data_IF_215650786882
#
_entry.id   IF_215650786882
#
_cell.length_a   1.000
_cell.length_b   1.000
_cell.length_c   1.000
_cell.angle_alpha   90.00
_cell.angle_beta   90.00
_cell.angle_gamma   90.00
#
_symmetry.space_group_name_H-M   'P 1'
#
loop_
_entity.id
_entity.type
_entity.pdbx_description
1 polymer ?
#
# COMPACT_ATOMS: atom_id res chain seq x y z
N UNK A 1 13.72 -16.67 12.08
CA UNK A 1 12.43 -15.62 11.38
C UNK A 1 12.08 -16.27 10.22
N UNK A 2 11.20 -16.59 9.66
CA UNK A 2 10.85 -16.68 8.17
C UNK A 2 10.43 -16.23 7.65
N UNK A 3 11.42 -16.30 6.83
CA UNK A 3 11.14 -15.52 5.08
C UNK A 3 10.09 -15.20 5.06
N UNK A 4 9.66 -14.02 4.21
CA UNK A 4 8.49 -13.88 3.65
C UNK A 4 8.23 -14.01 2.47
N UNK A 5 7.58 -14.43 1.91
CA UNK A 5 7.29 -15.76 0.56
C UNK A 5 6.56 -14.74 -0.19
N UNK A 6 6.66 -13.83 -1.57
CA UNK A 6 6.23 -13.29 -2.58
C UNK A 6 5.84 -13.95 -4.20
N UNK A 7 4.97 -13.58 -4.28
CA UNK A 7 4.85 -14.30 -5.89
C UNK A 7 5.28 -13.29 -7.18
N UNK A 8 5.65 -11.85 -6.43
CA UNK A 8 5.99 -10.93 -7.15
C UNK A 8 6.96 -9.80 -6.18
N UNK A 9 7.97 -9.12 -6.50
CA UNK A 9 8.09 -8.16 -6.10
C UNK A 9 8.51 -6.59 -7.24
N UNK A 10 7.54 -5.71 -6.67
CA UNK A 10 7.25 -4.52 -8.08
C UNK A 10 7.81 -3.39 -6.97
N UNK A 11 8.64 -2.26 -7.47
CA UNK A 11 9.47 -1.70 -6.73
C UNK A 11 8.93 -0.16 -7.69
N UNK A 12 8.21 0.67 -7.37
CA UNK A 12 8.36 2.11 -8.07
C UNK A 12 9.57 2.31 -8.13
N UNK A 13 9.70 3.56 -9.77
CA UNK A 13 10.81 4.38 -9.71
C UNK A 13 10.94 5.32 -8.84
N UNK A 14 10.37 5.78 -7.77
CA UNK A 14 10.54 7.06 -7.00
C UNK A 14 11.39 6.25 -5.74
N UNK A 15 10.92 4.70 -5.18
CA UNK A 15 11.78 4.31 -4.18
C UNK A 15 13.24 4.11 -5.00
N UNK A 16 13.30 3.83 -6.13
CA UNK A 16 14.98 3.79 -6.63
C UNK A 16 15.60 5.49 -6.79
N UNK A 17 14.87 6.08 -7.01
CA UNK A 17 15.45 7.52 -7.38
C UNK A 17 15.73 8.23 -5.91
N UNK A 18 15.33 7.89 -4.55
CA UNK A 18 15.33 8.07 -3.77
C UNK A 18 16.34 7.37 -2.71
N UNK A 19 17.50 8.11 -2.35
CA UNK A 19 19.07 6.92 -2.09
C UNK A 19 18.43 6.40 -0.64
N UNK A 20 17.28 7.41 0.34
CA UNK A 20 16.84 6.67 1.83
C UNK A 20 16.23 5.82 1.49
N UNK A 21 15.23 5.82 0.40
CA UNK A 21 14.24 4.75 0.47
C UNK A 21 14.73 3.41 -0.07
N UNK A 22 15.41 3.63 -1.68
CA UNK A 22 16.67 2.70 -1.83
C UNK A 22 17.37 1.79 -0.79
N UNK A 23 18.33 2.36 0.05
CA UNK A 23 19.09 1.97 1.23
C UNK A 23 18.27 0.90 1.63
N UNK A 24 16.80 1.60 2.26
CA UNK A 24 15.94 0.77 2.70
C UNK A 24 15.34 -0.74 2.22
N UNK A 25 15.02 -0.67 0.79
CA UNK A 25 14.69 -1.27 0.20
C UNK A 25 16.01 -2.92 0.17
N UNK A 26 17.07 -2.37 -0.30
CA UNK A 26 18.32 -3.07 -0.58
C UNK A 26 18.21 -3.73 1.33
N UNK A 27 18.08 -3.58 2.09
CA UNK A 27 17.54 -4.06 3.51
C UNK A 27 16.60 -5.15 3.44
N UNK A 28 15.60 -4.70 3.23
CA UNK A 28 14.45 -5.73 3.05
C UNK A 28 14.61 -6.95 1.88
N UNK A 29 15.23 -6.36 0.64
CA UNK A 29 14.94 -7.66 -0.41
C UNK A 29 15.48 -9.16 0.11
N UNK A 30 16.48 -9.15 0.83
CA UNK A 30 17.16 -10.34 1.45
C UNK A 30 16.42 -11.21 2.40
N UNK A 31 14.83 -10.66 2.66
CA UNK A 31 14.59 -10.65 3.52
C UNK A 31 13.04 -11.23 3.03
N UNK A 32 13.00 -11.63 2.00
CA UNK A 32 11.68 -11.81 1.11
C UNK A 32 12.04 -12.92 0.08
N UNK A 33 11.49 -13.91 -0.25
CA UNK A 33 12.09 -14.83 -0.90
C UNK A 33 10.78 -14.65 -2.25
N UNK A 34 11.44 -14.79 -3.58
CA UNK A 34 10.82 -14.44 -4.57
C UNK A 34 11.50 -15.46 -6.01
N UNK A 35 10.58 -15.94 -6.42
CA UNK A 35 11.86 -16.32 -7.05
C UNK A 35 12.35 -15.47 -8.74
N UNK A 36 11.14 -14.80 -9.17
CA UNK A 36 11.68 -13.23 -9.68
C UNK A 36 12.84 -12.42 -9.35
N UNK A 37 13.67 -11.40 -10.31
CA UNK A 37 13.89 -10.65 -9.54
C UNK A 37 13.24 -9.38 -9.44
N UNK A 38 13.26 -8.84 -8.30
CA UNK A 38 11.99 -7.18 -8.63
C UNK A 38 12.15 -6.03 -9.91
N UNK A 39 10.91 -5.87 -9.93
CA UNK A 39 10.44 -5.46 -11.25
C UNK A 39 10.67 -3.94 -10.41
N UNK A 40 11.15 -3.00 -11.53
CA UNK A 40 11.34 -1.58 -11.03
C UNK A 40 10.00 -0.82 -12.86
N UNK A 41 8.88 -0.21 -11.99
CA UNK A 41 7.81 -0.12 -12.62
C UNK A 41 7.27 1.77 -12.26
N UNK A 42 7.01 1.99 -12.78
CA UNK A 42 6.62 3.55 -13.32
C UNK A 42 4.66 3.43 -12.69
N UNK A 43 4.31 4.27 -12.66
CA UNK A 43 2.28 5.04 -12.06
C UNK A 43 1.59 3.96 -13.23
N UNK A 44 1.81 4.08 -14.48
CA UNK A 44 1.13 3.40 -15.51
C UNK A 44 1.56 2.13 -15.96
N UNK A 45 2.91 1.42 -15.54
CA UNK A 45 2.88 -0.25 -15.56
C UNK A 45 2.05 -0.92 -14.15
N UNK A 46 2.51 0.10 -13.28
CA UNK A 46 1.51 -0.23 -11.85
C UNK A 46 0.40 -0.39 -11.86
N UNK A 47 -0.60 0.61 -12.51
CA UNK A 47 -2.03 0.41 -12.90
C UNK A 47 -2.21 -0.59 -14.03
N UNK A 48 -1.50 -0.55 -14.91
CA UNK A 48 -1.48 -1.88 -15.36
C UNK A 48 -1.78 -3.18 -14.73
N UNK A 49 -0.89 -3.71 -14.12
CA UNK A 49 -0.70 -4.32 -13.19
C UNK A 49 -1.68 -4.86 -12.04
N UNK A 50 -2.02 -3.78 -11.62
CA UNK A 50 -3.63 -4.10 -10.87
C UNK A 50 -4.69 -4.70 -11.27
N UNK A 51 -4.82 -3.51 -12.63
CA UNK A 51 -5.95 -3.85 -13.21
C UNK A 51 -5.72 -5.57 -14.02
N UNK A 52 -4.78 -6.07 -14.30
CA UNK A 52 -4.79 -7.37 -14.44
C UNK A 52 -4.63 -8.41 -14.20
N UNK A 53 -4.38 -7.81 -12.15
CA UNK A 53 -4.35 -8.89 -11.36
C UNK A 53 -5.80 -8.81 -10.74
N UNK A 54 -6.79 -8.21 -10.57
CA UNK A 54 -7.73 -7.33 -9.87
C UNK A 54 -7.68 -7.11 -8.34
N UNK A 55 -6.72 -6.25 -8.18
CA UNK A 55 -6.31 -5.68 -6.92
C UNK A 55 -7.15 -5.08 -6.71
N UNK A 56 -7.43 -4.02 -7.15
CA UNK A 56 -8.64 -2.97 -7.35
C UNK A 56 -10.37 -3.47 -7.10
N UNK A 57 -10.47 -4.61 -7.18
CA UNK A 57 -12.04 -5.56 -7.25
C UNK A 57 -12.32 -5.69 -5.50
N UNK A 58 -13.31 -4.88 -5.47
CA UNK A 58 -14.12 -5.35 -4.44
C UNK A 58 -14.70 -6.92 -4.03
N UNK A 59 -14.26 -7.52 -3.55
CA UNK A 59 -14.93 -9.00 -3.37
C UNK A 59 -14.91 -9.23 -2.34
N UNK A 60 -16.53 -9.16 -2.15
CA UNK A 60 -17.00 -9.64 -1.28
C UNK A 60 -17.74 -11.33 -1.10
N UNK A 61 -16.60 -11.28 -0.06
CA UNK A 61 -17.13 -13.63 0.24
C UNK A 61 -17.19 -13.43 1.65
N UNK A 62 -18.04 -14.31 2.27
CA UNK A 62 -18.62 -14.17 3.31
C UNK A 62 -18.31 -15.85 3.86
N UNK A 63 -17.30 -16.53 3.53
CA UNK A 63 -16.95 -17.79 4.57
C UNK A 63 -16.13 -17.63 5.44
N UNK A 64 -15.53 -16.69 5.54
CA UNK A 64 -15.04 -16.37 6.65
C UNK A 64 -13.55 -17.52 6.85
N UNK A 65 -13.60 -18.45 6.06
CA UNK A 65 -12.59 -19.79 6.08
C UNK A 65 -10.75 -18.95 5.60
N UNK A 66 -9.61 -19.20 6.46
CA UNK A 66 -8.74 -19.04 6.08
C UNK A 66 -8.12 -19.74 5.19
N UNK A 67 -8.28 -19.27 3.92
CA UNK A 67 -7.51 -20.27 2.59
C UNK A 67 -6.04 -19.79 2.63
N UNK A 68 -5.13 -20.79 2.68
CA UNK A 68 -3.41 -20.95 2.19
C UNK A 68 -4.00 -20.47 0.59
N UNK A 69 -3.76 -19.37 0.03
CA UNK A 69 -3.69 -18.61 -0.91
C UNK A 69 -2.44 -18.72 -1.89
N UNK A 70 -2.51 -18.39 -3.09
CA UNK A 70 -0.75 -18.04 -3.87
C UNK A 70 -0.15 -16.86 -2.81
N UNK A 71 1.41 -17.05 -2.48
CA UNK A 71 2.00 -16.14 -2.19
C UNK A 71 1.93 -14.72 -2.94
N UNK A 72 1.60 -13.25 -1.97
CA UNK A 72 1.44 -12.63 -2.42
C UNK A 72 2.47 -11.18 -3.33
N UNK A 73 2.08 -10.31 -3.71
CA UNK A 73 3.10 -9.71 -4.56
C UNK A 73 2.94 -8.33 -3.28
N UNK A 74 4.72 -7.96 -3.58
CA UNK A 74 4.40 -7.09 -3.07
C UNK A 74 5.36 -5.50 -3.56
N UNK A 75 4.44 -4.58 -3.32
CA UNK A 75 4.78 -3.33 -4.00
C UNK A 75 5.52 -2.24 -3.02
N UNK A 76 7.02 -1.84 -3.41
CA UNK A 76 7.72 -0.80 -2.62
C UNK A 76 7.26 0.56 -3.16
N UNK A 77 6.42 1.28 -2.39
CA UNK A 77 6.16 2.72 -3.28
C UNK A 77 6.79 3.77 -1.94
N UNK A 78 6.47 5.30 -2.43
CA UNK A 78 6.65 6.28 -1.55
C UNK A 78 5.00 6.96 -1.69
N UNK A 79 4.83 7.63 -0.63
CA UNK A 79 3.56 8.24 -0.82
C UNK A 79 4.09 9.80 -0.76
N UNK A 80 3.31 10.82 -0.90
CA UNK A 80 3.22 12.31 -1.75
C UNK A 80 2.16 12.78 -1.00
N UNK A 81 2.47 14.07 -0.58
CA UNK A 81 1.82 15.39 -0.25
C UNK A 81 0.96 16.26 -1.73
N UNK A 82 0.05 15.33 -2.23
CA UNK A 82 -0.65 15.71 -3.32
C UNK A 82 -1.64 16.81 -2.43
N UNK A 83 -2.08 18.13 -3.76
CA UNK A 83 -2.95 18.60 -3.66
C UNK A 83 -4.20 17.28 -4.19
N UNK A 84 -5.72 18.15 -3.87
CA UNK A 84 -6.79 17.59 -4.29
C UNK A 84 -6.95 17.42 -5.51
N UNK A 85 -6.47 18.32 -6.69
CA UNK A 85 -6.48 18.55 -7.86
C UNK A 85 -5.66 17.42 -8.58
N UNK A 86 -4.30 17.68 -8.26
CA UNK A 86 -3.53 16.56 -8.32
C UNK A 86 -3.88 15.27 -8.39
N UNK A 87 -4.02 15.14 -6.98
CA UNK A 87 -4.59 13.95 -7.44
C UNK A 87 -5.96 13.35 -7.74
N UNK A 88 -6.65 14.04 -7.90
CA UNK A 88 -7.87 14.18 -8.68
C UNK A 88 -7.58 13.71 -10.53
N UNK A 89 -6.60 14.23 -11.33
CA UNK A 89 -6.16 14.02 -12.30
C UNK A 89 -5.58 12.97 -12.59
N UNK A 90 -4.40 12.59 -11.42
CA UNK A 90 -3.79 11.42 -11.37
C UNK A 90 -4.92 9.86 -11.15
N UNK A 91 -5.89 9.81 -10.09
CA UNK A 91 -6.90 8.86 -10.27
C UNK A 91 -7.79 8.97 -11.60
N UNK A 92 -7.75 9.96 -12.54
CA UNK A 92 -8.30 9.90 -14.05
C UNK A 92 -7.62 9.48 -14.87
N UNK A 93 -5.60 10.13 -14.61
CA UNK A 93 -4.91 9.27 -15.38
C UNK A 93 -4.92 7.37 -15.30
N UNK A 94 -4.72 7.03 -13.92
CA UNK A 94 -4.67 5.68 -13.46
C UNK A 94 -5.61 5.27 -12.65
N UNK A 95 -6.91 4.22 -12.92
CA UNK A 95 -7.88 3.99 -12.23
C UNK A 95 -7.28 3.05 -11.44
N UNK A 96 -7.05 2.27 -11.85
CA UNK A 96 -6.41 1.01 -11.27
C UNK A 96 -5.71 1.28 -9.85
N UNK A 97 -5.66 2.55 -9.68
CA UNK A 97 -4.55 3.00 -9.10
C UNK A 97 -5.49 3.87 -7.83
N UNK A 98 -6.81 3.76 -8.23
CA UNK A 98 -8.06 5.30 -7.90
C UNK A 98 -7.36 4.34 -5.46
N UNK A 99 -7.24 3.57 -5.76
CA UNK A 99 -6.91 3.15 -4.02
C UNK A 99 -5.58 4.04 -3.52
N UNK A 100 -6.30 5.11 -2.44
CA UNK A 100 -5.34 6.48 -1.99
C UNK A 100 -4.11 5.80 -1.75
N UNK A 101 -3.45 4.60 -0.87
CA UNK A 101 -2.31 4.16 -0.72
C UNK A 101 -1.68 3.35 -1.95
N UNK A 102 -2.33 3.22 -3.37
CA UNK A 102 -1.00 2.70 -3.89
C UNK A 102 -0.65 3.78 -4.76
N UNK A 103 -1.43 5.17 -4.62
CA UNK A 103 -1.72 6.06 -5.26
C UNK A 103 -0.78 6.95 -4.62
N UNK A 104 -0.11 6.74 -3.30
CA UNK A 104 0.67 7.51 -2.38
C UNK A 104 0.57 9.11 -1.83
N UNK A 105 -0.88 8.92 -2.12
CA UNK A 105 -1.73 10.17 -1.85
C UNK A 105 -1.40 11.44 -0.20
N UNK A 106 -0.85 10.03 0.68
CA UNK A 106 -0.12 10.81 2.34
C UNK A 106 -1.45 10.68 2.92
N UNK A 107 -2.69 10.57 2.40
CA UNK A 107 -4.15 10.75 3.12
C UNK A 107 -4.04 10.43 4.44
N UNK A 108 -3.72 11.12 5.48
CA UNK A 108 -3.93 10.97 7.18
C UNK A 108 -5.68 10.50 7.17
N UNK A 109 -5.35 9.60 7.80
CA UNK A 109 -6.73 9.21 8.29
C UNK A 109 -7.08 9.56 10.25
N UNK A 110 -7.61 10.36 10.36
CA UNK A 110 -7.71 10.27 12.06
C UNK A 110 -8.28 9.11 12.93
N UNK A 111 -7.46 8.84 12.97
CA UNK A 111 -8.29 7.31 13.82
C UNK A 111 -9.66 7.25 14.25
N UNK A 112 -9.69 7.91 15.04
CA UNK A 112 -11.21 8.26 15.90
C UNK A 112 -11.52 10.18 15.44
N UNK A 113 -10.75 9.99 14.16
CA UNK A 113 -11.52 11.80 13.83
C UNK A 113 -12.82 11.86 12.73
N UNK A 114 -13.79 11.35 13.32
CA UNK A 114 -15.24 11.72 13.02
C UNK A 114 -15.09 13.22 13.85
N UNK A 115 -15.15 14.24 13.68
CA UNK A 115 -15.35 15.50 14.17
C UNK A 115 -16.81 15.15 15.37
N UNK A 116 -17.64 14.27 15.32
CA UNK A 116 -18.37 14.15 16.07
C UNK A 116 -18.23 12.89 16.96
N UNK A 117 -16.85 12.85 17.28
CA UNK A 117 -16.40 12.34 18.54
C UNK A 117 -15.87 13.57 19.24
N UNK A 118 -14.79 14.11 18.63
CA UNK A 118 -14.18 15.17 19.45
C UNK A 118 -15.06 16.02 19.73
N UNK A 119 -16.28 16.39 19.09
CA UNK A 119 -17.51 17.00 20.23
C UNK A 119 -18.34 16.47 21.18
N UNK A 120 -18.61 15.09 21.25
CA UNK A 120 -19.07 14.59 21.79
C UNK A 120 -18.64 13.72 23.02
N UNK A 121 -16.89 13.87 23.33
CA UNK A 121 -16.71 13.17 24.34
C UNK A 121 -15.73 13.60 25.40
N UNK A 122 -14.78 14.99 24.68
CA UNK A 122 -13.59 15.30 24.84
C UNK A 122 -12.61 14.71 25.87
N UNK A 123 -12.28 13.35 25.86
CA UNK A 123 -11.75 12.55 26.18
C UNK A 123 -10.82 11.69 25.61
N UNK A 124 -10.19 11.81 24.39
CA UNK A 124 -9.07 11.53 23.91
C UNK A 124 -8.79 12.31 22.79
N UNK A 125 -7.29 12.53 22.84
CA UNK A 125 -6.21 13.22 22.04
C UNK A 125 -6.85 12.73 20.70
N UNK A 126 -6.83 13.65 19.48
CA UNK A 126 -7.14 13.42 18.15
C UNK A 126 -5.44 12.21 18.26
N UNK A 127 -5.77 11.22 17.46
CA UNK A 127 -4.52 10.15 16.90
C UNK A 127 -4.63 10.09 15.34
N UNK A 128 -3.21 10.19 14.61
CA UNK A 128 -2.96 10.49 13.17
C UNK A 128 -2.69 8.74 12.62
N UNK A 129 -3.12 8.26 12.09
CA UNK A 129 -2.88 6.45 11.99
C UNK A 129 -1.73 7.07 10.42
N UNK A 130 -0.60 6.56 11.27
CA UNK A 130 0.14 6.43 10.21
C UNK A 130 0.74 5.04 9.19
N UNK A 131 0.22 4.62 8.12
CA UNK A 131 0.01 3.61 7.62
C UNK A 131 1.57 3.33 6.56
N UNK A 132 2.49 2.66 7.09
CA UNK A 132 3.41 2.57 6.69
C UNK A 132 3.58 1.10 5.91
N UNK A 133 2.52 0.27 6.07
CA UNK A 133 2.70 -1.01 5.26
C UNK A 133 1.21 -1.33 4.89
N UNK A 134 0.69 -1.43 3.56
CA UNK A 134 -0.85 -1.75 3.45
C UNK A 134 -0.82 -3.32 2.74
N UNK A 135 -2.16 -3.83 3.13
CA UNK A 135 -1.93 -5.15 2.64
C UNK A 135 -1.90 -6.08 3.82
N UNK A 136 -1.99 -7.20 3.26
CA UNK A 136 -1.66 -8.17 4.33
C UNK A 136 -1.42 -10.00 3.48
N UNK A 137 -0.99 -10.42 4.35
CA UNK A 137 0.00 -11.96 3.72
C UNK A 137 -1.27 -13.09 3.79
N UNK A 138 -1.70 -12.73 4.69
CA UNK A 138 -3.22 -13.66 4.88
C UNK A 138 -4.12 -13.40 3.13
N UNK A 139 -4.66 -14.45 2.63
CA UNK A 139 -6.14 -14.79 1.84
C UNK A 139 -7.51 -15.13 2.53
N UNK A 140 -7.88 -14.28 3.60
CA UNK A 140 -8.68 -14.32 4.46
C UNK A 140 -10.06 -14.16 3.37
N UNK A 141 -11.02 -14.89 2.99
CA UNK A 141 -12.10 -15.19 1.89
C UNK A 141 -13.06 -14.16 2.38
N UNK A 142 -13.23 -13.64 4.08
CA UNK A 142 -13.84 -11.99 3.67
C UNK A 142 -13.67 -10.94 3.60
N UNK A 143 -12.02 -10.77 3.35
CA UNK A 143 -10.95 -9.51 3.63
C UNK A 143 -10.98 -9.11 2.22
N UNK A 144 -10.88 -7.70 1.93
CA UNK A 144 -10.80 -6.80 1.00
C UNK A 144 -9.44 -6.54 0.84
N UNK A 145 -8.34 -6.54 1.76
CA UNK A 145 -7.01 -6.42 2.02
C UNK A 145 -6.20 -7.18 1.56
N UNK A 146 -6.51 -8.00 1.30
CA UNK A 146 -5.27 -9.19 1.00
C UNK A 146 -4.29 -9.49 0.31
N UNK A 147 -4.51 -8.86 -1.08
CA UNK A 147 -4.48 -8.79 -1.97
C UNK A 147 -2.93 -8.86 -2.95
N UNK A 148 -1.99 -7.94 -1.95
CA UNK A 148 -0.78 -7.55 -1.98
C UNK A 148 -0.47 -6.55 -1.01
N UNK A 149 0.80 -6.24 -0.66
CA UNK A 149 1.21 -5.86 0.08
C UNK A 149 1.95 -5.03 -0.34
N UNK A 150 1.63 -3.59 -0.03
CA UNK A 150 2.31 -2.03 -0.27
C UNK A 150 3.11 -2.32 1.03
N UNK A 151 4.44 -1.45 0.78
CA UNK A 151 5.16 -1.06 1.55
C UNK A 151 5.71 0.50 1.42
N UNK A 152 5.52 1.63 1.89
CA UNK A 152 5.76 2.89 1.92
C UNK A 152 6.99 3.15 2.62
N UNK A 153 8.38 3.70 1.59
CA UNK A 153 9.39 3.60 1.82
C UNK A 153 9.96 5.00 2.35
N UNK A 154 9.24 6.19 2.06
CA UNK A 154 9.59 7.40 2.43
C UNK A 154 9.32 7.96 3.58
N UNK A 155 9.24 7.26 4.78
CA UNK A 155 8.51 7.26 6.79
C UNK A 155 9.16 8.99 6.72
N UNK A 156 9.97 9.56 6.50
CA UNK A 156 10.28 10.62 6.61
C UNK A 156 9.33 11.51 6.14
N UNK A 157 8.54 11.30 5.22
CA UNK A 157 7.89 12.67 4.69
C UNK A 157 6.62 12.59 5.46
N UNK A 158 6.65 11.96 6.75
CA UNK A 158 5.38 11.94 7.60
C UNK A 158 5.93 12.86 8.98
N UNK A 159 6.75 13.36 8.40
CA UNK A 159 7.68 14.09 10.24
C UNK A 159 7.76 15.06 9.55
N UNK A 160 7.57 15.44 8.75
CA UNK A 160 8.24 17.00 7.63
C UNK A 160 6.78 17.82 7.39
#
# INVERSE_FOLDING_TARGET
MYPAKASAIYVHESVVRAPRCNARLQRMLPHIACADAPQVVDDAQLNDIVGRSGWDEVKSRRTGQLKLGPERAFVFSTFRWDSAETLAQRRAQYPHLASWYLLGDGAWTFRDGRATRATQLGICQNAYELHSVWGCLHTCDYCNIGRFVNVVMNLEEYLE
#
